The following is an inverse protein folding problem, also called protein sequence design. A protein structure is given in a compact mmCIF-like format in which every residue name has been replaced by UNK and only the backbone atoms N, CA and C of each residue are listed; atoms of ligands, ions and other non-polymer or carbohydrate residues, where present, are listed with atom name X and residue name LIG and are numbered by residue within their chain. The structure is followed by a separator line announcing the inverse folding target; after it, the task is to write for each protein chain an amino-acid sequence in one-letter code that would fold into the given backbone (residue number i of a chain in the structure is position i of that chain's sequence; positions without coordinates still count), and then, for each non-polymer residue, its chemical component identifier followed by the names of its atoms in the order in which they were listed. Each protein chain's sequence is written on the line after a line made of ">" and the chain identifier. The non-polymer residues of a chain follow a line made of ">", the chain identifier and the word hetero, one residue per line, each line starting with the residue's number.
data_IF_595204301698
#
_entry.id   IF_595204301698
#
_cell.length_a   1.000
_cell.length_b   1.000
_cell.length_c   1.000
_cell.angle_alpha   90.00
_cell.angle_beta   90.00
_cell.angle_gamma   90.00
#
_symmetry.space_group_name_H-M   'P 1'
#
loop_
_entity.id
_entity.type
_entity.pdbx_description
1 polymer ?
#
# COMPACT_ATOMS: atom_id res chain seq x y z
N UNK A 1 -10.08 -1.10 -18.10
CA UNK A 1 -9.72 -1.32 -19.06
C UNK A 1 -9.48 -2.84 -20.11
N UNK A 2 -9.77 -2.67 -21.11
CA UNK A 2 -9.58 -4.06 -21.88
C UNK A 2 -7.87 -4.00 -22.83
N UNK A 3 -7.08 -5.33 -22.34
CA UNK A 3 -5.62 -5.42 -23.09
C UNK A 3 -5.77 -4.95 -24.37
N UNK A 4 -6.25 -4.01 -24.76
CA UNK A 4 -5.87 -3.33 -26.47
C UNK A 4 -4.88 -2.71 -26.86
N UNK A 5 -4.24 -2.07 -26.20
CA UNK A 5 -3.34 -0.65 -25.94
C UNK A 5 -2.03 -1.27 -26.92
N UNK A 6 -1.18 -0.74 -27.70
CA UNK A 6 -0.10 -0.82 -28.59
C UNK A 6 0.77 -1.33 -27.95
N UNK A 7 1.71 -2.14 -28.67
CA UNK A 7 2.66 -2.53 -27.85
C UNK A 7 3.79 -1.55 -26.93
N UNK A 8 3.93 -2.01 -26.15
CA UNK A 8 4.47 -1.93 -24.91
C UNK A 8 4.12 -0.82 -23.77
N UNK A 9 2.82 -0.35 -24.44
CA UNK A 9 1.97 0.57 -23.58
C UNK A 9 1.98 0.16 -22.30
N UNK A 10 2.02 -0.75 -21.14
CA UNK A 10 1.90 -0.96 -19.75
C UNK A 10 2.97 -1.47 -19.35
N UNK A 11 4.03 -0.83 -20.23
CA UNK A 11 5.60 -1.26 -19.60
C UNK A 11 5.87 -0.37 -18.62
N UNK A 12 6.10 -0.22 -17.15
CA UNK A 12 6.27 0.86 -16.57
C UNK A 12 5.09 0.67 -15.47
N UNK A 13 3.70 0.41 -15.77
CA UNK A 13 2.89 0.30 -15.11
C UNK A 13 3.00 -0.76 -13.83
N UNK A 14 2.36 -0.84 -12.66
CA UNK A 14 2.04 -2.16 -12.03
C UNK A 14 0.77 -2.94 -11.95
N UNK A 15 1.35 -4.41 -12.14
CA UNK A 15 0.30 -5.17 -11.36
C UNK A 15 0.19 -5.45 -9.89
N UNK A 16 -1.30 -5.62 -10.22
CA UNK A 16 -1.72 -6.17 -8.67
C UNK A 16 -2.01 -7.32 -8.97
N UNK A 17 -1.59 -8.87 -8.45
CA UNK A 17 -2.63 -10.08 -8.12
C UNK A 17 -2.24 -11.12 -7.92
N UNK A 18 -3.62 -12.00 -7.29
CA UNK A 18 -3.53 -13.39 -6.36
C UNK A 18 -2.78 -14.33 -7.09
N UNK A 19 -1.90 -14.59 -7.09
CA UNK A 19 -1.47 -15.84 -7.66
C UNK A 19 -1.74 -17.34 -7.10
N UNK A 20 -1.76 -18.45 -7.59
CA UNK A 20 -1.89 -19.35 -7.24
C UNK A 20 -2.77 -19.88 -6.55
N UNK A 21 -2.58 -20.53 -5.39
CA UNK A 21 -4.44 -20.63 -4.00
C UNK A 21 -4.44 -19.16 -3.45
N UNK A 22 -4.15 -18.27 -4.20
CA UNK A 22 -4.92 -16.65 -3.91
C UNK A 22 -4.71 -16.50 -2.31
N UNK A 23 -4.04 -17.08 -1.65
CA UNK A 23 -3.42 -16.50 -0.47
C UNK A 23 -2.74 -15.57 0.22
N UNK A 24 -2.18 -15.09 -0.65
CA UNK A 24 -1.32 -13.91 -0.75
C UNK A 24 -1.75 -13.04 -2.00
N UNK A 25 -1.22 -11.47 -2.01
CA UNK A 25 -0.93 -10.69 -2.97
C UNK A 25 0.30 -10.27 -3.57
N UNK A 26 0.34 -10.08 -4.65
CA UNK A 26 1.45 -9.09 -5.18
C UNK A 26 1.54 -8.75 -6.01
N UNK A 27 2.40 -7.18 -6.01
CA UNK A 27 2.16 -5.99 -6.98
C UNK A 27 3.83 -6.09 -7.22
N UNK A 28 3.92 -6.00 -8.34
CA UNK A 28 5.42 -5.65 -9.34
C UNK A 28 5.25 -4.81 -10.48
N UNK A 29 6.58 -4.11 -11.43
CA UNK A 29 6.22 -3.87 -12.71
C UNK A 29 6.60 -4.19 -13.59
N UNK A 30 5.49 -3.79 -14.43
CA UNK A 30 5.40 -4.47 -16.12
C UNK A 30 6.50 -4.38 -17.18
N UNK A 31 7.11 -5.25 -17.32
CA UNK A 31 8.61 -5.54 -17.80
C UNK A 31 8.39 -5.47 -19.48
N UNK A 32 7.22 -6.21 -19.88
CA UNK A 32 6.97 -5.88 -21.21
C UNK A 32 5.55 -6.21 -21.36
N UNK A 33 4.80 -5.43 -22.86
CA UNK A 33 3.34 -6.22 -23.15
C UNK A 33 3.96 -6.10 -24.44
N UNK A 34 2.73 -7.42 -24.78
CA UNK A 34 2.36 -7.99 -26.91
C UNK A 34 1.06 -7.31 -26.76
N UNK A 35 0.48 -6.60 -27.89
CA UNK A 35 -0.90 -6.36 -28.06
C UNK A 35 -1.25 -7.63 -28.80
N UNK A 36 -0.54 -8.36 -29.69
CA UNK A 36 -1.05 -9.29 -30.62
C UNK A 36 -1.32 -10.78 -30.11
N UNK A 37 -0.74 -10.99 -28.61
CA UNK A 37 -0.32 -12.10 -28.09
C UNK A 37 -1.60 -11.77 -26.64
N UNK A 38 -1.88 -10.76 -26.17
CA UNK A 38 -2.09 -9.82 -25.01
C UNK A 38 -1.15 -10.38 -23.68
N UNK A 39 0.48 -10.57 -24.17
CA UNK A 39 0.72 -11.13 -23.16
C UNK A 39 1.81 -9.90 -22.53
N UNK A 40 1.89 -9.80 -21.26
CA UNK A 40 2.30 -9.11 -20.46
C UNK A 40 3.38 -10.39 -19.58
N UNK A 41 4.69 -9.54 -19.26
CA UNK A 41 5.43 -10.09 -18.58
C UNK A 41 6.36 -9.24 -16.89
N UNK A 42 6.56 -9.75 -16.00
CA UNK A 42 7.12 -9.32 -14.78
C UNK A 42 7.69 -10.35 -14.31
N UNK A 43 8.73 -9.60 -13.44
CA UNK A 43 9.77 -10.53 -12.54
C UNK A 43 9.12 -11.85 -11.97
N UNK A 44 9.59 -13.06 -11.69
CA UNK A 44 9.11 -14.33 -11.05
C UNK A 44 9.04 -13.90 -9.58
N UNK A 45 8.19 -14.25 -9.52
CA UNK A 45 7.45 -13.56 -7.86
C UNK A 45 8.22 -14.58 -6.65
N UNK A 46 7.82 -15.72 -6.94
CA UNK A 46 8.67 -16.99 -6.40
C UNK A 46 8.65 -17.85 -6.59
N UNK A 47 9.42 -19.63 -6.14
CA UNK A 47 10.32 -20.59 -6.58
C UNK A 47 9.26 -21.71 -6.02
N UNK A 48 8.21 -21.06 -5.56
CA UNK A 48 7.20 -22.36 -4.40
C UNK A 48 5.57 -22.17 -5.82
N UNK A 49 5.60 -23.68 -6.02
CA UNK A 49 3.82 -23.68 -6.87
C UNK A 49 2.77 -23.35 -6.86
N UNK A 50 2.79 -22.81 -5.62
CA UNK A 50 1.70 -22.75 -4.91
C UNK A 50 1.50 -21.05 -4.64
N UNK A 51 2.40 -20.35 -5.45
CA UNK A 51 2.36 -18.78 -5.88
C UNK A 51 2.71 -18.55 -7.57
N UNK A 52 2.50 -19.50 -7.86
CA UNK A 52 2.72 -19.70 -9.56
C UNK A 52 1.42 -19.09 -10.04
N UNK A 53 1.50 -18.09 -11.11
CA UNK A 53 0.11 -17.70 -11.73
C UNK A 53 -0.97 -19.19 -12.33
N UNK A 54 -1.40 -19.36 -12.06
CA UNK A 54 -2.40 -19.73 -12.83
C UNK A 54 -3.88 -19.57 -13.43
N UNK A 55 -4.76 -19.93 -14.69
CA UNK A 55 -5.94 -19.66 -15.34
C UNK A 55 -6.80 -19.06 -14.19
N UNK A 56 -7.37 -18.36 -14.88
CA UNK A 56 -8.44 -17.42 -13.59
C UNK A 56 -8.29 -16.42 -12.51
N UNK A 57 -6.66 -16.63 -12.22
CA UNK A 57 -5.92 -15.78 -10.99
C UNK A 57 -6.57 -14.09 -11.76
N UNK A 58 -7.27 -13.23 -10.02
CA UNK A 58 -7.66 -11.90 -10.51
C UNK A 58 -5.91 -11.35 -10.27
N UNK A 59 -6.80 -10.28 -11.19
CA UNK A 59 -5.57 -9.14 -11.52
C UNK A 59 -6.34 -7.75 -11.47
N UNK A 60 -5.25 -6.71 -11.42
CA UNK A 60 -5.97 -5.60 -11.84
C UNK A 60 -4.24 -4.65 -12.28
N UNK A 61 -4.44 -3.92 -13.27
CA UNK A 61 -3.29 -2.91 -13.67
C UNK A 61 -3.58 -1.28 -12.72
N UNK A 62 -2.41 -1.08 -12.60
CA UNK A 62 -2.45 0.56 -11.99
C UNK A 62 -0.99 1.09 -12.07
N UNK A 63 -1.28 2.48 -11.91
CA UNK A 63 0.45 3.18 -11.96
C UNK A 63 0.33 3.67 -13.42
N UNK A 64 -0.24 3.95 -13.94
CA UNK A 64 -0.40 3.91 -15.54
C UNK A 64 -0.93 5.84 -15.45
N UNK A 65 -0.61 6.98 -15.78
CA UNK A 65 -1.25 7.92 -16.32
C UNK A 65 -2.27 8.47 -16.88
N UNK A 66 -2.19 7.33 -18.19
CA UNK A 66 -3.19 7.54 -19.34
C UNK A 66 -4.32 6.63 -18.78
N UNK A 67 -4.45 6.38 -17.42
CA UNK A 67 -5.32 5.27 -17.07
C UNK A 67 -6.16 6.39 -15.93
N UNK A 68 -5.77 7.15 -15.46
CA UNK A 68 -6.36 7.80 -14.90
C UNK A 68 -7.98 8.42 -15.72
N UNK A 69 -8.62 7.91 -15.48
CA UNK A 69 -10.05 7.99 -16.42
C UNK A 69 -11.54 8.09 -15.58
N UNK A 70 -11.40 7.78 -14.18
CA UNK A 70 -12.25 8.02 -13.90
C UNK A 70 -12.47 8.63 -12.19
N UNK A 71 -13.30 9.24 -12.30
CA UNK A 71 -13.93 10.14 -10.52
C UNK A 71 -13.10 9.27 -9.93
N UNK A 72 -12.28 9.86 -8.71
CA UNK A 72 -12.16 8.97 -7.36
C UNK A 72 -10.21 8.36 -7.69
N UNK A 73 -9.98 8.82 -8.52
CA UNK A 73 -8.57 8.38 -8.65
C UNK A 73 -7.76 9.31 -8.65
N UNK A 74 -6.31 8.82 -8.23
CA UNK A 74 -5.07 10.19 -8.32
C UNK A 74 -3.91 8.96 -9.01
N UNK A 75 -2.50 9.82 -9.81
CA UNK A 75 -1.59 9.48 -10.11
C UNK A 75 -0.24 10.27 -9.34
N UNK A 76 0.51 9.83 -9.26
CA UNK A 76 2.01 10.27 -8.65
C UNK A 76 2.98 10.13 -9.67
N UNK A 77 3.44 11.60 -10.52
CA UNK A 77 3.94 11.57 -11.18
C UNK A 77 5.36 11.77 -10.14
N UNK A 78 6.57 10.82 -10.09
CA UNK A 78 7.89 11.13 -9.22
C UNK A 78 8.57 11.83 -9.70
N UNK A 79 9.21 12.01 -11.36
CA UNK A 79 10.09 12.76 -11.99
C UNK A 79 9.96 14.12 -11.84
N UNK A 80 8.56 14.52 -11.74
CA UNK A 80 7.86 15.95 -11.66
C UNK A 80 7.26 16.28 -9.95
N UNK A 81 7.05 15.57 -8.49
CA UNK A 81 6.92 15.26 -7.69
C UNK A 81 5.30 15.92 -7.67
N UNK A 82 4.46 15.72 -8.84
CA UNK A 82 2.96 16.19 -9.09
C UNK A 82 2.19 15.35 -8.93
N UNK A 83 1.10 15.03 -8.02
CA UNK A 83 0.00 14.90 -7.89
C UNK A 83 -1.27 15.02 -8.51
N UNK A 84 -1.77 13.69 -9.32
CA UNK A 84 -2.82 14.21 -10.02
C UNK A 84 -3.80 13.82 -9.30
N UNK A 85 -5.07 13.81 -9.12
CA UNK A 85 -6.01 13.82 -8.41
C UNK A 85 -7.57 14.15 -9.16
N UNK A 86 -7.90 12.96 -9.28
CA UNK A 86 -9.92 13.38 -9.80
C UNK A 86 -10.58 12.71 -8.86
N UNK A 87 -11.20 14.43 -8.16
CA UNK A 87 -12.15 14.03 -7.27
C UNK A 87 -13.68 13.29 -7.28
N UNK A 88 -13.78 12.32 -6.33
CA UNK A 88 -15.26 11.26 -6.70
C UNK A 88 -16.39 12.39 -7.54
N UNK A 89 -16.29 13.38 -7.08
CA UNK A 89 -17.58 14.54 -7.68
C UNK A 89 -17.42 15.30 -8.64
N UNK A 90 -15.99 15.52 -9.23
CA UNK A 90 -15.21 16.25 -10.35
C UNK A 90 -15.67 17.80 -9.33
N UNK A 91 -15.73 17.71 -8.09
CA UNK A 91 -15.20 19.00 -7.35
C UNK A 91 -13.49 19.13 -7.25
N UNK A 92 -13.21 21.20 -6.98
CA UNK A 92 -12.22 21.23 -6.89
C UNK A 92 -11.68 21.13 -5.77
N UNK A 93 -10.14 20.35 -5.97
CA UNK A 93 -8.98 19.67 -5.03
C UNK A 93 -9.08 20.91 -3.72
N UNK A 94 -8.71 22.32 -4.26
CA UNK A 94 -8.76 23.34 -3.33
C UNK A 94 -9.89 23.50 -2.68
N UNK A 95 -11.20 22.73 -2.44
CA UNK A 95 -12.12 22.79 -1.69
C UNK A 95 -12.13 22.15 -0.14
N UNK A 96 -10.80 21.04 -0.64
CA UNK A 96 -10.39 20.11 0.25
C UNK A 96 -8.94 19.97 1.30
N UNK A 97 -9.31 19.34 2.12
CA UNK A 97 -7.66 18.87 2.84
C UNK A 97 -7.58 17.69 2.20
N UNK A 98 -6.23 17.33 1.20
CA UNK A 98 -5.61 16.62 0.35
C UNK A 98 -4.64 15.87 1.47
N UNK A 99 -4.60 14.87 2.41
CA UNK A 99 -3.65 14.31 2.80
C UNK A 99 -3.49 13.35 2.26
N UNK A 100 -1.12 12.84 2.41
CA UNK A 100 -0.98 11.88 1.45
C UNK A 100 0.29 11.11 2.49
N UNK A 101 0.33 10.06 2.57
CA UNK A 101 1.42 9.01 3.09
C UNK A 101 2.67 9.55 2.35
N UNK A 102 3.81 9.85 3.35
CA UNK A 102 5.25 9.84 2.52
C UNK A 102 5.39 8.48 2.12
N UNK A 103 5.71 8.24 1.03
CA UNK A 103 5.85 7.25 0.54
C UNK A 103 7.40 6.18 0.92
N UNK A 104 8.15 7.00 1.38
CA UNK A 104 9.64 6.33 2.01
C UNK A 104 9.99 6.82 3.13
N UNK A 105 9.00 7.55 4.22
CA UNK A 105 9.28 7.63 5.55
C UNK A 105 7.91 6.40 5.99
N UNK A 106 8.78 5.28 6.89
CA UNK A 106 8.15 4.82 7.78
C UNK A 106 7.36 5.56 8.81
N UNK A 107 6.43 6.36 9.01
CA UNK A 107 5.32 6.97 9.84
C UNK A 107 5.45 6.09 10.72
N UNK A 108 5.85 6.61 11.89
CA UNK A 108 6.35 6.02 13.56
C UNK A 108 5.20 7.44 13.96
N UNK A 109 4.60 6.69 15.03
CA UNK A 109 3.35 7.39 15.84
C UNK A 109 4.32 7.53 17.14
N UNK A 110 4.61 6.23 18.01
CA UNK A 110 5.04 6.27 19.13
C UNK A 110 6.42 5.53 19.42
N UNK A 111 7.40 5.55 19.69
CA UNK A 111 8.71 4.31 19.97
C UNK A 111 8.62 4.20 21.41
N UNK A 112 8.62 3.14 21.97
CA UNK A 112 8.68 2.22 23.04
C UNK A 112 9.41 1.10 23.11
N UNK A 113 10.52 1.36 22.13
CA UNK A 113 11.27 -0.28 21.59
C UNK A 113 12.38 0.09 23.42
N UNK A 114 12.38 -1.38 23.88
CA UNK A 114 13.14 -1.54 24.77
C UNK A 114 13.05 -0.37 25.97
N UNK A 115 11.92 0.18 26.19
CA UNK A 115 11.33 0.49 27.58
C UNK A 115 10.20 0.17 28.05
N UNK A 116 10.58 0.74 29.34
CA UNK A 116 9.82 -0.19 30.57
C UNK A 116 8.96 0.81 31.01
N UNK A 117 7.43 0.24 31.51
CA UNK A 117 6.68 1.20 32.45
C UNK A 117 6.06 2.32 31.70
N UNK A 118 6.12 2.15 30.31
CA UNK A 118 5.22 3.46 29.91
C UNK A 118 4.30 3.36 29.58
N UNK A 119 2.93 4.21 29.58
CA UNK A 119 1.99 4.52 29.29
C UNK A 119 1.54 5.37 28.68
N UNK A 120 1.10 5.08 27.31
CA UNK A 120 0.50 6.00 26.40
C UNK A 120 -1.07 5.67 26.23
N UNK A 121 -1.73 7.28 26.53
CA UNK A 121 -3.80 6.97 26.73
C UNK A 121 -3.29 8.63 25.88
N UNK A 122 -4.86 7.88 25.06
CA UNK A 122 -6.00 9.03 24.14
C UNK A 122 -5.28 9.47 23.53
N UNK A 123 -4.67 8.78 22.70
CA UNK A 123 -4.12 9.49 21.37
C UNK A 123 -4.41 9.51 19.85
N UNK A 124 -4.52 9.73 18.79
CA UNK A 124 -4.64 9.20 17.51
C UNK A 124 -3.72 9.23 17.26
N UNK A 125 -3.27 8.18 16.31
CA UNK A 125 -1.95 8.01 15.56
C UNK A 125 -2.39 8.21 13.93
N UNK A 126 -1.96 9.14 13.13
CA UNK A 126 -2.91 8.80 11.79
C UNK A 126 -1.11 8.85 10.99
N UNK A 127 -1.44 7.68 10.27
CA UNK A 127 -0.38 7.09 9.48
C UNK A 127 0.68 6.89 10.21
N UNK A 128 0.67 6.24 11.13
CA UNK A 128 2.29 5.82 12.25
C UNK A 128 1.81 4.18 12.54
N UNK A 129 3.21 4.00 12.79
CA UNK A 129 3.09 2.86 13.31
C UNK A 129 3.44 2.59 15.08
N UNK A 130 3.00 2.26 16.01
CA UNK A 130 3.14 2.18 17.63
C UNK A 130 4.20 0.91 17.49
N UNK A 131 5.23 1.11 18.15
CA UNK A 131 6.29 -0.07 18.43
C UNK A 131 6.79 0.25 20.03
N UNK A 132 6.58 -1.40 20.18
CA UNK A 132 6.68 -1.65 21.22
C UNK A 132 7.69 -3.05 21.58
N UNK A 133 8.82 -2.78 20.96
CA UNK A 133 10.14 -4.15 20.47
C UNK A 133 11.02 -4.25 21.85
N UNK A 134 10.72 -5.63 22.33
CA UNK A 134 11.69 -5.76 23.21
C UNK A 134 11.19 -4.76 24.73
N UNK A 135 10.22 -4.51 25.09
CA UNK A 135 9.50 -3.85 26.02
C UNK A 135 8.67 -4.55 27.16
N UNK A 136 8.51 -4.25 28.09
CA UNK A 136 8.26 -4.92 29.14
C UNK A 136 6.95 -3.63 30.28
N UNK A 137 5.85 -4.21 30.72
CA UNK A 137 5.30 -3.80 31.27
C UNK A 137 4.99 -2.30 30.85
N UNK A 138 4.68 -2.05 28.97
CA UNK A 138 4.03 -0.51 29.00
C UNK A 138 2.62 -0.88 28.29
N UNK A 139 1.67 0.15 28.44
CA UNK A 139 0.13 -0.28 28.13
C UNK A 139 0.44 1.11 27.08
N UNK A 140 -0.78 0.77 26.07
CA UNK A 140 -1.45 1.46 25.46
C UNK A 140 -2.91 1.64 25.66
N UNK A 141 -3.76 2.07 25.69
CA UNK A 141 -4.77 2.77 26.17
C UNK A 141 -5.65 3.70 25.79
N UNK A 142 -6.88 3.39 25.00
CA UNK A 142 -7.69 3.76 24.35
C UNK A 142 -7.24 5.20 23.31
N UNK A 143 -6.14 4.42 22.33
CA UNK A 143 -5.74 5.13 21.45
C UNK A 143 -6.20 4.49 19.85
N UNK A 144 -6.44 5.78 18.87
CA UNK A 144 -6.89 5.05 17.51
C UNK A 144 -5.49 5.38 16.82
N UNK A 145 -5.20 4.39 16.15
CA UNK A 145 -4.44 4.01 15.20
C UNK A 145 -5.11 4.17 13.93
N UNK A 146 -5.10 5.07 12.70
CA UNK A 146 -5.46 5.12 11.57
C UNK A 146 -4.31 4.86 10.63
N UNK A 147 -5.02 4.38 8.99
CA UNK A 147 -4.10 4.86 8.34
C UNK A 147 -2.70 3.97 7.93
N UNK A 148 -1.96 3.91 9.19
CA UNK A 148 -0.98 3.48 8.91
C UNK A 148 -0.51 2.07 8.74
N UNK A 149 0.35 1.52 8.23
CA UNK A 149 0.70 0.10 7.54
C UNK A 149 0.32 -1.01 8.37
N UNK A 150 1.39 -1.06 9.42
CA UNK A 150 0.84 -2.19 10.44
C UNK A 150 0.27 -1.88 11.97
N UNK A 151 -0.64 -0.85 12.45
CA UNK A 151 -0.25 -0.26 13.23
C UNK A 151 0.16 -0.45 14.14
N UNK A 152 0.16 -1.99 14.62
CA UNK A 152 1.67 -1.98 16.49
C UNK A 152 2.36 -3.36 15.80
N UNK A 153 3.07 -2.82 16.51
CA UNK A 153 4.39 -3.88 16.55
C UNK A 153 4.90 -4.54 18.13
N UNK A 154 4.82 -5.10 18.72
CA UNK A 154 4.68 -5.52 20.45
C UNK A 154 5.43 -6.83 20.50
N UNK A 155 6.71 -6.86 20.68
CA UNK A 155 7.53 -7.74 21.30
C UNK A 155 7.78 -7.74 22.73
N UNK A 156 8.31 -8.35 23.54
CA UNK A 156 8.60 -8.68 25.13
C UNK A 156 7.83 -9.12 25.62
N UNK A 157 7.40 -8.05 27.24
CA UNK A 157 6.71 -9.14 27.90
C UNK A 157 5.46 -7.73 28.74
N UNK A 158 4.65 -8.08 29.04
CA UNK A 158 3.86 -8.07 30.44
C UNK A 158 3.49 -6.44 29.46
N UNK A 159 3.55 -6.33 28.10
CA UNK A 159 3.06 -5.21 27.06
C UNK A 159 1.19 -5.73 27.16
N UNK A 160 0.37 -4.00 27.74
CA UNK A 160 -1.04 -4.37 27.90
C UNK A 160 -1.57 -3.50 26.44
N UNK A 161 -2.26 -3.68 25.51
CA UNK A 161 -3.15 -3.01 24.85
C UNK A 161 -4.55 -3.46 25.21
N UNK A 162 -5.05 -2.09 25.51
CA UNK A 162 -7.15 -1.75 25.75
C UNK A 162 -7.64 -0.83 25.37
N UNK A 163 -8.82 -0.69 25.11
CA UNK A 163 -9.52 0.16 24.10
C UNK A 163 -10.86 0.56 25.60
#
# INVERSE_FOLDING_TARGET
>A
SCLNQPDGYWVGAMIWVTPGDEWVTHRTKINTFTKNTYKLTFDEYASKSHYHIKTGNKYYIYNKFEELDSPGEWYLDKDSNTVYLWLPDGDNPNNHTVESSDPDMKSTGFVLDELSFIKVKGFRVFDGTVSLKNSNNCIIENCRLLWGGRGMYITGSHNKVRN
#
